data_IF_032541097636
#
_entry.id   IF_032541097636
#
_cell.length_a   1.000
_cell.length_b   1.000
_cell.length_c   1.000
_cell.angle_alpha   90.00
_cell.angle_beta   90.00
_cell.angle_gamma   90.00
#
_symmetry.space_group_name_H-M   'P 1'
#
loop_
_entity.id
_entity.type
_entity.pdbx_description
1 polymer ?
#
# COMPACT_ATOMS: atom_id res chain seq x y z
N UNK A 1 -3.72 -14.54 -21.45
CA UNK A 1 -4.71 -14.51 -19.94
C UNK A 1 -3.41 -13.71 -18.91
N UNK A 2 -1.95 -13.95 -19.36
CA UNK A 2 -1.26 -13.69 -18.40
C UNK A 2 -0.81 -12.23 -17.61
N UNK A 3 -1.26 -11.20 -18.50
CA UNK A 3 -0.66 -9.80 -18.46
C UNK A 3 -1.38 -9.33 -17.04
N UNK A 4 -2.70 -9.87 -16.45
CA UNK A 4 -3.42 -9.11 -15.63
C UNK A 4 -2.82 -9.58 -13.91
N UNK A 5 -2.36 -11.50 -14.06
CA UNK A 5 -1.76 -11.73 -12.78
C UNK A 5 -0.35 -11.03 -12.81
N UNK A 6 0.60 -10.82 -13.71
CA UNK A 6 2.03 -10.39 -13.60
C UNK A 6 1.56 -8.84 -13.22
N UNK A 7 0.61 -8.00 -13.58
CA UNK A 7 0.40 -6.76 -13.09
C UNK A 7 0.06 -6.44 -11.67
N UNK A 8 -0.72 -7.36 -11.15
CA UNK A 8 -1.38 -7.41 -9.82
C UNK A 8 -0.24 -8.05 -8.69
N UNK A 9 0.58 -9.08 -9.10
CA UNK A 9 2.46 -9.19 -8.25
C UNK A 9 3.07 -7.86 -8.31
N UNK A 10 3.14 -7.38 -9.25
CA UNK A 10 3.96 -5.71 -9.63
C UNK A 10 3.25 -4.90 -8.76
N UNK A 11 1.91 -4.72 -8.55
CA UNK A 11 1.36 -4.06 -7.65
C UNK A 11 1.30 -4.28 -6.36
N UNK A 12 1.40 -5.38 -6.29
CA UNK A 12 1.61 -6.05 -4.57
C UNK A 12 3.12 -5.47 -3.99
N UNK A 13 3.87 -5.92 -4.93
CA UNK A 13 5.48 -5.20 -4.81
C UNK A 13 5.53 -3.74 -4.55
N UNK A 14 4.58 -2.85 -5.31
CA UNK A 14 4.59 -1.38 -5.14
C UNK A 14 4.03 -1.10 -3.78
N UNK A 15 2.68 -2.18 -3.54
CA UNK A 15 1.98 -1.90 -2.02
C UNK A 15 2.91 -2.31 -0.54
N UNK A 16 3.86 -2.87 -1.23
CA UNK A 16 4.52 -3.22 -0.19
C UNK A 16 5.84 -2.61 0.43
N UNK A 17 6.06 -1.89 -0.41
CA UNK A 17 7.27 -0.86 -0.53
C UNK A 17 6.33 0.34 0.17
N UNK A 18 4.88 1.03 -0.42
CA UNK A 18 4.48 2.10 -0.12
C UNK A 18 4.28 2.01 1.80
N UNK A 19 3.60 0.53 1.85
CA UNK A 19 3.36 0.34 3.13
C UNK A 19 4.45 0.71 4.22
N UNK A 20 5.55 0.23 3.99
CA UNK A 20 7.01 -0.24 4.47
C UNK A 20 6.90 1.52 5.23
N UNK A 21 7.75 2.35 3.41
CA UNK A 21 7.98 3.78 3.90
C UNK A 21 6.66 4.63 4.58
N UNK A 22 5.64 4.34 4.05
CA UNK A 22 4.61 4.89 5.65
C UNK A 22 4.42 4.79 6.68
N UNK A 23 4.85 3.39 7.01
CA UNK A 23 5.09 2.77 8.45
C UNK A 23 6.46 3.62 9.23
N UNK A 24 7.29 3.52 8.40
CA UNK A 24 8.47 3.32 9.16
C UNK A 24 8.92 5.07 8.90
N UNK A 25 8.45 5.73 8.01
CA UNK A 25 8.75 7.39 8.20
C UNK A 25 7.74 8.06 9.54
N UNK A 26 6.09 7.33 9.72
CA UNK A 26 5.93 8.56 11.15
C UNK A 26 6.07 7.66 11.89
N UNK A 27 6.69 6.32 12.20
CA UNK A 27 7.06 5.42 13.38
C UNK A 27 8.20 6.78 13.46
N UNK A 28 9.52 6.88 12.61
CA UNK A 28 10.60 7.62 13.03
C UNK A 28 10.23 8.93 13.07
N UNK A 29 8.96 9.90 12.76
CA UNK A 29 8.94 11.11 12.83
C UNK A 29 8.36 11.45 14.61
N UNK A 30 7.34 10.39 14.95
CA UNK A 30 6.86 10.29 16.41
C UNK A 30 8.01 9.78 17.38
N UNK A 31 8.16 8.59 17.03
CA UNK A 31 9.37 7.76 18.00
C UNK A 31 10.82 8.24 17.99
N UNK A 32 11.29 8.68 16.45
CA UNK A 32 12.35 8.16 16.22
C UNK A 32 13.34 9.06 16.99
N UNK A 33 14.98 8.74 17.13
CA UNK A 33 15.92 9.83 17.31
C UNK A 33 15.72 11.24 17.76
N UNK A 34 16.13 12.06 18.31
CA UNK A 34 15.88 13.27 18.36
C UNK A 34 16.55 14.09 16.97
N UNK A 35 17.54 14.05 16.94
CA UNK A 35 17.70 14.12 15.73
C UNK A 35 17.02 14.11 14.46
N UNK A 36 16.28 13.38 14.19
CA UNK A 36 15.15 13.02 13.12
C UNK A 36 13.76 13.48 13.23
N UNK A 37 13.44 13.17 15.01
CA UNK A 37 12.23 13.26 15.71
C UNK A 37 11.31 14.42 14.82
N UNK A 38 10.07 14.70 14.80
CA UNK A 38 9.15 16.27 13.76
C UNK A 38 9.89 17.04 12.27
N UNK A 39 11.00 15.52 12.03
CA UNK A 39 11.73 15.91 10.50
C UNK A 39 10.37 16.54 9.89
N UNK A 40 10.30 17.48 8.98
CA UNK A 40 9.63 17.05 7.91
C UNK A 40 8.63 16.28 6.71
N UNK A 41 10.95 15.88 6.45
CA UNK A 41 11.19 14.94 5.32
C UNK A 41 10.10 13.94 5.24
N UNK A 42 10.65 13.55 7.06
CA UNK A 42 9.92 12.25 7.45
C UNK A 42 8.41 11.77 6.77
N UNK A 43 7.48 13.66 7.36
CA UNK A 43 6.06 14.02 7.11
C UNK A 43 5.72 13.65 5.77
N UNK A 44 6.74 14.29 5.14
CA UNK A 44 6.19 14.15 3.38
C UNK A 44 6.25 12.49 2.92
N UNK A 45 7.47 11.75 3.13
CA UNK A 45 7.48 10.40 2.58
C UNK A 45 5.94 10.00 3.01
N UNK A 46 6.13 10.11 4.70
CA UNK A 46 4.74 9.27 4.85
C UNK A 46 3.17 9.89 3.85
N UNK A 47 2.98 10.88 3.78
CA UNK A 47 2.28 11.39 2.78
C UNK A 47 2.15 11.19 1.96
N UNK A 48 3.35 11.43 0.98
CA UNK A 48 3.01 10.94 -0.77
C UNK A 48 3.50 9.38 -0.50
N UNK A 49 3.86 9.02 0.05
CA UNK A 49 3.40 7.48 -0.01
C UNK A 49 2.21 6.43 0.83
N UNK A 50 1.95 7.59 1.38
CA UNK A 50 0.18 7.65 2.17
C UNK A 50 -0.47 7.38 0.88
N UNK A 51 -0.38 8.98 -0.22
CA UNK A 51 -1.40 8.72 -1.30
C UNK A 51 -0.96 7.77 -2.29
N UNK A 52 0.38 7.22 -2.53
CA UNK A 52 0.48 5.96 -3.38
C UNK A 52 -0.18 4.96 -2.98
N UNK A 53 -0.03 4.70 -1.53
CA UNK A 53 -0.46 3.16 -1.37
C UNK A 53 -1.97 2.89 -1.38
N UNK A 54 -2.68 4.37 -1.02
CA UNK A 54 -4.37 4.45 -1.60
C UNK A 54 -4.49 3.83 -2.70
N UNK A 55 -4.12 4.90 -3.81
CA UNK A 55 -4.15 4.99 -5.15
C UNK A 55 -3.97 3.05 -5.91
N UNK A 56 -2.81 2.89 -5.33
CA UNK A 56 -2.39 1.40 -5.80
C UNK A 56 -3.29 0.48 -4.72
N UNK A 57 -3.65 0.85 -4.10
CA UNK A 57 -4.32 -0.55 -3.12
C UNK A 57 -5.90 -0.34 -3.88
N UNK A 58 -6.63 0.45 -4.22
CA UNK A 58 -8.14 0.96 -5.00
C UNK A 58 -7.75 0.05 -6.21
N UNK A 59 -6.54 0.56 -7.24
CA UNK A 59 -6.46 0.02 -8.47
C UNK A 59 -6.38 -1.35 -8.04
N UNK A 60 -5.58 -2.23 -7.10
CA UNK A 60 -5.33 -3.39 -6.98
C UNK A 60 -6.62 -4.24 -6.32
N UNK A 61 -7.60 -3.21 -5.36
CA UNK A 61 -8.99 -4.09 -5.15
C UNK A 61 -10.23 -4.34 -6.51
N UNK A 62 -10.06 -3.03 -7.26
CA UNK A 62 -10.76 -3.46 -8.42
C UNK A 62 -10.51 -4.48 -9.51
N UNK A 63 -8.74 -4.63 -9.92
CA UNK A 63 -8.63 -5.35 -10.42
C UNK A 63 -8.55 -6.55 -9.69
N UNK A 64 -8.80 -6.83 -8.40
CA UNK A 64 -8.72 -7.96 -8.01
C UNK A 64 -10.27 -8.75 -7.55
N UNK A 65 -11.40 -7.79 -7.78
CA UNK A 65 -12.89 -7.66 -7.72
C UNK A 65 -13.56 -9.11 -8.16
N UNK A 66 -13.08 -9.48 -9.18
CA UNK A 66 -13.57 -10.79 -9.68
C UNK A 66 -13.18 -11.57 -8.64
N UNK A 67 -11.80 -11.61 -8.26
CA UNK A 67 -11.75 -12.88 -7.48
C UNK A 67 -12.15 -12.75 -5.92
N UNK A 68 -11.93 -11.59 -5.62
CA UNK A 68 -13.19 -11.20 -4.40
C UNK A 68 -14.16 -11.45 -4.15
N UNK A 69 -14.88 -11.35 -5.16
CA UNK A 69 -16.63 -12.21 -5.07
C UNK A 69 -16.76 -13.26 -4.99
N UNK A 70 -15.62 -14.11 -5.92
CA UNK A 70 -15.92 -15.36 -6.30
C UNK A 70 -15.66 -15.99 -4.87
N UNK A 71 -14.21 -15.82 -3.96
CA UNK A 71 -14.02 -16.02 -2.60
C UNK A 71 -15.23 -15.99 -1.34
N UNK A 72 -15.16 -14.86 -1.25
CA UNK A 72 -15.79 -13.92 -0.05
C UNK A 72 -17.82 -13.88 -0.08
N UNK A 73 -17.89 -13.76 -1.30
CA UNK A 73 -19.54 -12.83 -1.70
C UNK A 73 -20.30 -14.37 -2.48
N UNK A 74 -19.65 -15.74 -3.12
CA UNK A 74 -20.39 -16.26 -3.59
C UNK A 74 -20.67 -17.66 -2.30
N UNK A 75 -22.02 -17.71 -1.98
CA UNK A 75 -22.21 -18.62 -1.15
C UNK A 75 -22.12 -20.10 -1.86
N UNK A 76 -21.21 -20.85 -1.14
CA UNK A 76 -21.17 -21.99 -1.68
C UNK A 76 -22.43 -22.78 -1.64
N UNK A 77 -23.27 -22.94 -2.87
CA UNK A 77 -24.56 -23.94 -3.05
C UNK A 77 -24.02 -25.14 -2.02
#
# INVERSE_FOLDING_TARGET
MMKKQSLLKFLNIILVIAFCLVAISIILYRWGPNSIRWDEGLYEIHETFGLIFIFVGLLHLVLNWTWIQNTYLKRRK
#
